data_IF_185566957199
#
_entry.id   IF_185566957199
#
_cell.length_a   1.000
_cell.length_b   1.000
_cell.length_c   1.000
_cell.angle_alpha   90.00
_cell.angle_beta   90.00
_cell.angle_gamma   90.00
#
_symmetry.space_group_name_H-M   'P 1'
#
loop_
_entity.id
_entity.type
_entity.pdbx_description
1 polymer ?
#
# COMPACT_ATOMS: atom_id res chain seq x y z
N UNK A 1 0.17 6.16 21.97
CA UNK A 1 0.10 6.82 22.84
C UNK A 1 -1.64 7.16 22.70
N UNK A 2 -2.07 8.03 21.73
CA UNK A 2 -3.14 8.44 20.93
C UNK A 2 -4.32 7.62 21.63
N UNK A 3 -4.26 6.46 21.00
CA UNK A 3 -5.45 5.15 20.76
C UNK A 3 -5.42 5.40 22.12
N UNK A 4 -4.56 4.68 23.15
CA UNK A 4 -4.84 4.03 23.72
C UNK A 4 -5.63 5.47 24.96
N UNK A 5 -5.12 6.48 24.83
CA UNK A 5 -5.77 7.91 25.93
C UNK A 5 -7.40 7.57 25.70
N UNK A 6 -7.83 7.36 24.52
CA UNK A 6 -9.38 7.11 24.24
C UNK A 6 -9.68 6.49 24.25
N UNK A 7 -9.44 5.09 24.42
CA UNK A 7 -9.85 4.15 24.84
C UNK A 7 -8.54 2.36 25.05
N UNK A 8 -8.48 1.89 25.81
CA UNK A 8 -7.18 0.88 25.89
C UNK A 8 -6.94 -0.22 25.27
N UNK A 9 -8.37 -0.54 24.76
CA UNK A 9 -8.38 -1.41 24.33
C UNK A 9 -8.64 -1.21 22.63
N UNK A 10 -8.59 0.05 22.28
CA UNK A 10 -8.83 0.57 20.78
C UNK A 10 -7.54 0.24 19.86
N UNK A 11 -6.21 0.11 20.69
CA UNK A 11 -5.40 0.15 19.53
C UNK A 11 -4.94 -1.79 19.19
N UNK A 12 -5.81 -2.62 20.29
CA UNK A 12 -5.44 -3.85 19.67
C UNK A 12 -6.91 -4.55 19.09
N UNK A 13 -7.94 -3.55 19.11
CA UNK A 13 -9.27 -3.70 18.18
C UNK A 13 -9.01 -3.39 17.22
N UNK A 14 -8.31 -1.66 16.28
CA UNK A 14 -7.95 -1.65 15.41
C UNK A 14 -6.77 -2.29 14.55
N UNK A 15 -5.68 -2.80 15.63
CA UNK A 15 -4.61 -3.80 15.10
C UNK A 15 -5.26 -4.97 14.52
N UNK A 16 -6.98 -5.58 14.86
CA UNK A 16 -7.30 -6.54 14.82
C UNK A 16 -8.12 -6.19 13.46
N UNK A 17 -8.69 -5.13 13.11
CA UNK A 17 -9.90 -4.86 12.36
C UNK A 17 -8.95 -4.64 11.18
N UNK A 18 -7.87 -4.18 11.01
CA UNK A 18 -6.56 -4.46 9.87
C UNK A 18 -5.66 -5.40 9.42
N UNK A 19 -6.21 -6.43 10.40
CA UNK A 19 -5.48 -8.32 10.30
C UNK A 19 -6.93 -9.02 9.62
N UNK A 20 -7.61 -8.43 9.53
CA UNK A 20 -9.04 -9.81 8.81
C UNK A 20 -9.21 -8.90 7.50
N UNK A 21 -9.56 -10.48 7.05
CA UNK A 21 -8.94 -9.85 5.22
C UNK A 21 -11.20 -10.56 5.04
N UNK A 22 -11.43 -10.98 6.24
CA UNK A 22 -13.14 -11.20 5.62
C UNK A 22 -13.78 -10.09 6.40
N UNK A 23 -14.51 -9.50 5.63
CA UNK A 23 -16.02 -8.55 5.95
C UNK A 23 -16.53 -9.05 7.52
N UNK A 24 -16.24 -8.86 8.74
CA UNK A 24 -16.79 -9.20 9.77
C UNK A 24 -17.64 -8.72 10.30
N UNK A 25 -17.42 -6.89 10.16
CA UNK A 25 -18.40 -5.53 10.26
C UNK A 25 -17.91 -4.69 9.40
N UNK A 26 -19.07 -4.03 8.94
CA UNK A 26 -19.10 -2.96 7.87
C UNK A 26 -18.14 -2.15 7.88
N UNK A 27 -16.80 -1.57 8.90
CA UNK A 27 -15.96 -0.93 9.17
C UNK A 27 -14.36 -1.45 8.46
N UNK A 28 -14.36 -2.72 8.76
CA UNK A 28 -13.81 -3.70 7.85
C UNK A 28 -13.50 -3.33 6.00
N UNK A 29 -14.99 -3.57 5.93
CA UNK A 29 -15.34 -2.77 4.09
C UNK A 29 -15.23 -1.77 3.47
N UNK A 30 -15.59 -0.63 5.05
CA UNK A 30 -14.93 0.48 4.73
C UNK A 30 -13.40 0.74 4.00
N UNK A 31 -12.30 0.04 4.92
CA UNK A 31 -10.85 0.09 4.75
C UNK A 31 -10.39 -0.63 3.98
N UNK A 32 -10.91 -1.73 3.58
CA UNK A 32 -10.81 -3.03 2.69
C UNK A 32 -11.53 -3.80 2.30
N UNK A 33 -11.85 -3.71 1.08
CA UNK A 33 -12.88 -4.28 0.21
C UNK A 33 -13.20 -3.83 -1.53
N UNK A 34 -13.79 -3.82 -2.27
CA UNK A 34 -13.48 -4.01 -3.94
C UNK A 34 -13.56 -2.10 -4.33
N UNK A 35 -14.65 -1.42 -3.03
CA UNK A 35 -14.73 -0.44 -2.87
C UNK A 35 -14.34 0.50 -1.91
N UNK A 36 -13.57 0.41 -0.97
CA UNK A 36 -12.87 1.07 0.07
C UNK A 36 -12.11 2.21 -0.14
N UNK A 37 -12.19 2.67 0.59
CA UNK A 37 -12.13 4.02 1.33
C UNK A 37 -10.50 4.73 0.09
N UNK A 38 -9.48 3.28 0.63
CA UNK A 38 -8.25 3.78 0.10
C UNK A 38 -8.53 3.79 -1.71
N UNK A 39 -8.88 2.31 -2.53
CA UNK A 39 -8.61 3.02 -3.57
C UNK A 39 -9.63 3.81 -4.47
N UNK A 40 -10.62 3.94 -3.59
CA UNK A 40 -11.40 5.46 -4.39
C UNK A 40 -10.46 7.02 -4.44
N UNK A 41 -9.77 7.28 -2.98
CA UNK A 41 -8.84 7.76 -2.84
C UNK A 41 -7.56 7.65 -4.22
N UNK A 42 -6.74 6.65 -3.87
CA UNK A 42 -5.73 6.77 -5.02
C UNK A 42 -5.67 6.80 -6.30
N UNK A 43 -7.07 6.07 -6.67
CA UNK A 43 -7.82 6.26 -7.88
C UNK A 43 -8.07 7.60 -8.58
N UNK A 44 -8.67 8.39 -7.80
CA UNK A 44 -8.97 9.67 -8.36
C UNK A 44 -7.68 10.54 -7.96
N UNK A 45 -6.60 10.61 -7.09
CA UNK A 45 -4.92 11.25 -6.87
C UNK A 45 -4.19 10.74 -7.66
N UNK A 46 -4.26 9.65 -7.96
CA UNK A 46 -2.56 9.14 -8.71
C UNK A 46 -3.04 9.96 -10.64
N UNK A 47 -4.91 9.55 -11.22
CA UNK A 47 -5.13 9.78 -11.78
C UNK A 47 -4.39 11.73 -12.10
N UNK A 48 -5.01 12.14 -11.24
CA UNK A 48 -4.67 13.64 -10.70
C UNK A 48 -3.01 13.94 -10.92
N UNK A 49 -2.29 13.19 -10.28
CA UNK A 49 -0.75 13.52 -10.28
C UNK A 49 -0.62 12.90 -11.38
N UNK A 50 -0.70 12.06 -12.38
CA UNK A 50 -0.07 11.30 -13.78
C UNK A 50 -0.58 11.68 -14.70
N UNK A 51 -1.86 13.03 -14.70
CA UNK A 51 -2.42 13.24 -15.90
C UNK A 51 -3.20 12.33 -16.82
N UNK A 52 -3.37 11.07 -16.50
CA UNK A 52 -4.03 10.21 -16.94
C UNK A 52 -5.56 10.59 -17.10
N UNK A 53 -5.98 11.35 -18.05
CA UNK A 53 -7.43 11.45 -18.29
C UNK A 53 -8.57 10.57 -19.10
N UNK A 54 -8.06 9.02 -18.49
CA UNK A 54 -9.10 8.33 -19.54
C UNK A 54 -9.47 7.55 -18.10
N UNK A 55 -9.47 8.14 -17.19
CA UNK A 55 -9.29 6.95 -15.49
C UNK A 55 -10.07 8.11 -14.46
N UNK A 56 -11.47 8.32 -15.14
CA UNK A 56 -11.90 9.59 -13.79
C UNK A 56 -12.86 8.78 -13.69
N UNK A 57 -13.74 8.72 -12.60
CA UNK A 57 -14.27 8.38 -11.82
C UNK A 57 -15.26 9.32 -11.39
N UNK A 58 -16.63 9.35 -11.34
CA UNK A 58 -17.65 10.00 -10.28
C UNK A 58 -17.69 9.56 -9.32
N UNK A 59 -17.10 10.15 -8.11
CA UNK A 59 -16.93 9.50 -6.64
C UNK A 59 -18.46 9.70 -5.87
N UNK A 60 -19.23 10.90 -6.77
CA UNK A 60 -20.24 11.81 -5.78
C UNK A 60 -20.91 10.68 -6.45
N UNK A 61 -21.74 10.07 -7.25
CA UNK A 61 -22.62 9.25 -7.94
C UNK A 61 -22.39 7.63 -7.44
N UNK A 62 -21.06 7.58 -7.46
CA UNK A 62 -20.49 6.27 -6.78
C UNK A 62 -21.52 5.94 -5.45
N UNK A 63 -20.73 6.92 -4.61
CA UNK A 63 -21.06 7.20 -3.05
C UNK A 63 -22.98 6.85 -2.92
N UNK A 64 -23.06 8.09 -3.83
CA UNK A 64 -25.24 7.78 -3.53
C UNK A 64 -25.46 6.38 -4.11
N UNK A 65 -24.50 5.92 -4.40
CA UNK A 65 -24.70 4.17 -4.79
C UNK A 65 -24.30 3.32 -4.20
N UNK A 66 -24.09 3.84 -3.28
CA UNK A 66 -23.31 2.46 -1.77
C UNK A 66 -24.89 2.23 -1.11
N UNK A 67 -24.88 1.14 -0.61
CA UNK A 67 -25.89 0.80 0.69
C UNK A 67 -25.38 -0.33 1.17
N UNK A 68 -26.12 -0.29 2.35
CA UNK A 68 -25.78 -1.88 3.19
C UNK A 68 -26.48 -2.71 3.13
N UNK A 69 -26.12 -4.05 3.06
CA UNK A 69 -26.50 -5.21 2.97
C UNK A 69 -25.59 -6.04 3.54
N UNK A 70 -25.73 -7.43 3.33
CA UNK A 70 -25.14 -8.22 4.09
C UNK A 70 -24.82 -9.23 2.91
N UNK A 71 -23.35 -10.37 3.09
CA UNK A 71 -23.31 -11.00 2.33
C UNK A 71 -22.73 -12.18 3.32
N UNK A 72 -23.05 -13.79 2.47
CA UNK A 72 -22.49 -14.81 3.31
C UNK A 72 -21.03 -14.58 2.88
N UNK A 73 -20.10 -14.89 4.37
CA UNK A 73 -18.79 -15.24 4.08
C UNK A 73 -18.45 -16.69 4.78
N UNK A 74 -17.09 -16.92 4.80
CA UNK A 74 -16.77 -18.07 5.26
C UNK A 74 -16.64 -19.04 4.36
N UNK A 75 -15.72 -20.39 4.17
CA UNK A 75 -15.98 -21.76 3.72
C UNK A 75 -16.54 -22.73 4.18
N UNK A 76 -16.02 -23.04 5.37
CA UNK A 76 -16.24 -23.79 6.34
C UNK A 76 -17.59 -23.56 7.38
N UNK A 77 -17.83 -22.25 8.11
CA UNK A 77 -19.20 -22.03 8.47
C UNK A 77 -19.66 -20.79 8.02
N UNK A 78 -20.51 -20.47 7.33
CA UNK A 78 -21.08 -19.36 6.71
C UNK A 78 -21.65 -18.79 7.62
N UNK A 79 -21.06 -17.29 7.69
CA UNK A 79 -21.70 -16.03 8.45
C UNK A 79 -22.26 -15.34 7.62
N UNK A 80 -23.43 -14.43 8.27
CA UNK A 80 -23.45 -13.27 7.42
C UNK A 80 -23.44 -12.57 7.71
N UNK A 81 -22.34 -11.06 7.07
CA UNK A 81 -21.61 -9.98 7.31
C UNK A 81 -21.98 -8.99 7.24
N UNK A 82 -22.14 -7.68 7.48
CA UNK A 82 -22.80 -6.59 6.93
C UNK A 82 -21.69 -5.83 6.07
N UNK A 83 -21.89 -5.49 5.19
CA UNK A 83 -21.07 -5.00 4.48
C UNK A 83 -21.26 -3.69 3.74
N UNK A 84 -20.62 -3.07 2.92
CA UNK A 84 -20.93 -2.19 1.53
C UNK A 84 -21.54 -2.81 0.39
N UNK A 85 -22.25 -2.34 -0.43
CA UNK A 85 -22.15 -2.78 -1.86
C UNK A 85 -22.77 -1.83 -2.31
N UNK A 86 -22.61 -1.83 -4.10
CA UNK A 86 -23.63 -1.61 -4.78
C UNK A 86 -24.74 -1.65 -4.98
N UNK A 87 -25.60 -0.98 -4.85
CA UNK A 87 -27.11 -1.07 -5.09
C UNK A 87 -27.19 -1.53 -6.92
N UNK A 88 -28.35 -1.55 -7.39
CA UNK A 88 -28.47 -1.90 -8.81
C UNK A 88 -28.07 -0.93 -9.34
N UNK A 89 -28.91 0.76 -8.62
CA UNK A 89 -28.55 2.06 -9.89
C UNK A 89 -26.88 2.17 -10.24
N UNK A 90 -26.12 1.42 -8.89
CA UNK A 90 -24.76 1.58 -9.31
C UNK A 90 -23.81 1.00 -10.22
N UNK A 91 -24.30 0.14 -11.22
CA UNK A 91 -24.09 -1.00 -12.13
C UNK A 91 -22.82 0.28 -12.87
N UNK A 92 -23.33 1.57 -13.56
CA UNK A 92 -22.85 1.60 -14.54
C UNK A 92 -21.59 2.41 -13.60
N UNK A 93 -21.25 3.11 -12.54
CA UNK A 93 -20.71 3.71 -11.86
C UNK A 93 -19.46 2.40 -11.09
N UNK A 94 -19.72 1.35 -11.12
CA UNK A 94 -18.99 0.60 -11.41
C UNK A 94 -18.27 -0.11 -12.25
N UNK A 95 -19.13 -0.22 -13.77
CA UNK A 95 -17.98 -0.40 -14.50
C UNK A 95 -16.99 1.07 -15.03
N UNK A 96 -17.27 1.90 -14.41
CA UNK A 96 -16.52 3.46 -14.93
C UNK A 96 -15.73 3.02 -13.60
N UNK A 97 -15.68 2.94 -12.50
CA UNK A 97 -14.65 2.49 -11.60
C UNK A 97 -13.69 1.22 -11.85
N UNK A 98 -14.30 0.49 -12.27
CA UNK A 98 -13.40 -1.23 -12.81
C UNK A 98 -12.43 -0.72 -13.83
N UNK A 99 -13.20 0.22 -15.31
CA UNK A 99 -12.43 0.45 -16.10
C UNK A 99 -11.02 1.70 -15.77
N UNK A 100 -11.57 2.62 -14.99
CA UNK A 100 -10.86 3.44 -14.59
C UNK A 100 -9.58 2.73 -13.56
N UNK A 101 -9.57 1.92 -13.00
CA UNK A 101 -8.22 1.02 -12.18
C UNK A 101 -7.81 0.46 -13.21
N UNK A 102 -8.51 -0.59 -13.81
CA UNK A 102 -7.80 -1.11 -15.00
C UNK A 102 -6.65 -0.33 -15.98
N UNK A 103 -7.26 1.19 -16.26
CA UNK A 103 -6.41 1.56 -16.96
C UNK A 103 -5.41 2.73 -16.45
N UNK A 104 -5.49 3.06 -15.11
CA UNK A 104 -4.44 3.19 -13.70
C UNK A 104 -3.59 1.93 -13.54
N UNK A 105 -3.71 1.17 -13.84
CA UNK A 105 -2.92 -0.35 -13.58
C UNK A 105 -2.28 -0.27 -14.88
N UNK A 106 -2.52 -0.15 -15.86
CA UNK A 106 -1.86 -1.04 -17.36
C UNK A 106 -1.28 0.15 -17.25
N UNK A 107 -1.25 1.48 -17.48
CA UNK A 107 -0.65 2.83 -17.93
C UNK A 107 0.16 3.45 -16.72
N UNK A 108 0.04 3.20 -15.75
CA UNK A 108 0.91 3.97 -14.37
C UNK A 108 1.60 3.04 -13.53
N UNK A 109 0.93 2.01 -12.91
CA UNK A 109 1.43 0.66 -11.69
C UNK A 109 2.44 -0.09 -12.86
N UNK A 110 1.96 -0.86 -14.24
CA UNK A 110 2.56 -1.67 -14.33
C UNK A 110 3.99 -0.69 -15.65
N UNK A 111 3.26 -0.02 -15.69
CA UNK A 111 4.26 1.02 -16.76
C UNK A 111 6.21 0.29 -16.95
N UNK A 112 6.25 -0.26 -17.87
CA UNK A 112 7.44 -1.07 -18.37
C UNK A 112 8.80 0.01 -17.26
N UNK A 113 9.28 1.47 -17.40
CA UNK A 113 9.96 2.34 -17.20
C UNK A 113 9.90 2.32 -15.34
N UNK A 114 8.54 2.13 -15.19
CA UNK A 114 9.04 2.32 -13.78
C UNK A 114 9.06 0.82 -12.74
N UNK A 115 8.30 -0.26 -13.65
CA UNK A 115 9.05 -1.75 -13.30
C UNK A 115 10.61 -2.07 -13.35
N UNK A 116 10.99 -1.16 -14.57
CA UNK A 116 12.59 -1.22 -14.58
C UNK A 116 13.41 -0.89 -13.38
N UNK A 117 12.92 0.80 -13.17
CA UNK A 117 13.23 1.62 -12.01
C UNK A 117 13.36 0.96 -10.90
N UNK A 118 12.33 -0.16 -10.31
CA UNK A 118 11.81 -1.00 -8.84
C UNK A 118 12.70 -1.82 -8.97
N UNK A 119 13.22 -2.96 -10.09
CA UNK A 119 14.19 -4.00 -10.34
C UNK A 119 15.43 -3.49 -10.01
N UNK A 120 15.51 -2.18 -10.67
CA UNK A 120 16.97 -2.20 -10.74
C UNK A 120 17.52 -1.05 -9.09
N UNK A 121 16.31 -0.79 -8.35
CA UNK A 121 16.75 -0.45 -7.12
C UNK A 121 16.77 -1.47 -6.21
N UNK A 122 15.52 -2.67 -6.04
CA UNK A 122 15.69 -3.32 -5.44
C UNK A 122 16.60 -4.07 -5.62
N UNK A 123 16.98 -4.58 -6.89
CA UNK A 123 18.30 -5.34 -7.10
C UNK A 123 20.13 -4.52 -6.63
N UNK A 124 19.79 -3.56 -6.26
CA UNK A 124 20.93 -3.05 -5.63
C UNK A 124 21.34 -2.82 -4.55
N UNK A 125 19.48 -2.70 -3.77
CA UNK A 125 19.64 -3.09 -2.73
C UNK A 125 20.16 -4.65 -1.86
N UNK A 126 19.73 -5.39 -2.42
CA UNK A 126 20.24 -6.79 -2.31
C UNK A 126 21.37 -7.02 -2.41
N UNK A 127 21.76 -6.82 -3.54
CA UNK A 127 23.41 -6.52 -3.91
C UNK A 127 24.68 -5.78 -2.44
N UNK A 128 23.56 -5.07 -2.72
CA UNK A 128 24.50 -3.66 -1.05
C UNK A 128 24.75 -4.46 0.14
N UNK A 129 23.16 -4.94 0.29
CA UNK A 129 23.18 -5.79 1.68
C UNK A 129 23.85 -6.84 1.84
N UNK A 130 24.67 -7.73 0.91
CA UNK A 130 25.67 -9.21 0.35
C UNK A 130 26.96 -8.12 0.17
N UNK A 131 26.74 -7.51 -0.64
CA UNK A 131 28.37 -6.81 -0.89
C UNK A 131 29.16 -6.02 0.28
N UNK A 132 28.04 -5.56 1.02
CA UNK A 132 28.71 -4.36 1.91
C UNK A 132 28.80 -4.85 3.06
N UNK A 133 27.77 -5.89 3.75
CA UNK A 133 27.65 -6.27 5.09
C UNK A 133 28.32 -6.40 6.11
N UNK A 134 29.82 -6.93 5.68
CA UNK A 134 31.14 -6.92 7.14
C UNK A 134 31.42 -5.39 6.64
N UNK A 135 30.96 -4.65 5.69
CA UNK A 135 31.77 -3.28 5.99
C UNK A 135 31.50 -2.41 7.13
N UNK A 136 32.65 -2.07 7.64
CA UNK A 136 32.06 -1.17 9.30
C UNK A 136 31.15 -0.01 8.63
N UNK A 137 31.36 0.47 7.69
CA UNK A 137 30.74 1.52 7.08
C UNK A 137 29.34 1.31 6.56
N UNK A 138 28.91 -0.15 6.69
CA UNK A 138 27.37 -0.64 6.48
C UNK A 138 26.76 0.22 6.99
N UNK A 139 27.29 -0.42 8.30
CA UNK A 139 26.31 0.41 9.67
C UNK A 139 25.74 1.86 9.65
N UNK A 140 26.53 2.34 9.14
CA UNK A 140 26.27 3.84 8.83
C UNK A 140 25.10 4.60 7.98
N UNK A 141 24.98 3.74 6.96
CA UNK A 141 24.35 4.11 6.08
C UNK A 141 22.47 3.05 6.20
N UNK A 142 21.59 3.61 6.64
CA UNK A 142 20.75 3.69 7.09
C UNK A 142 19.38 2.91 6.74
N UNK A 143 19.73 2.69 5.13
CA UNK A 143 18.80 1.24 4.71
C UNK A 143 19.80 0.05 4.78
N UNK A 144 21.08 0.61 4.82
CA UNK A 144 21.75 -0.97 4.89
C UNK A 144 21.94 -1.53 6.13
N UNK A 145 21.67 -1.00 7.28
CA UNK A 145 21.53 -0.83 8.29
C UNK A 145 20.18 -1.51 9.08
N UNK A 146 19.22 -1.34 8.14
CA UNK A 146 17.90 -1.52 7.89
C UNK A 146 17.83 -3.69 7.34
N UNK A 147 18.78 -3.58 6.18
CA UNK A 147 18.54 -4.75 5.38
C UNK A 147 19.32 -5.67 5.91
N UNK A 148 20.62 -5.24 6.87
CA UNK A 148 21.02 -6.30 7.41
C UNK A 148 21.01 -6.61 8.70
N UNK A 149 20.07 -5.92 9.50
CA UNK A 149 19.92 -6.64 10.39
C UNK A 149 18.68 -7.31 11.10
N UNK A 150 18.72 -8.43 11.23
CA UNK A 150 17.62 -9.47 11.27
C UNK A 150 17.80 -10.09 12.98
N UNK A 151 16.14 -9.99 12.87
CA UNK A 151 14.95 -8.90 12.01
C UNK A 151 15.45 -7.32 12.57
N UNK A 152 15.07 -6.96 11.89
CA UNK A 152 14.99 -5.29 11.85
C UNK A 152 14.50 -4.40 12.85
N UNK A 153 14.26 -3.40 13.67
CA UNK A 153 13.52 -3.31 14.93
C UNK A 153 13.00 -2.15 14.65
N UNK A 154 11.70 -1.96 15.34
CA UNK A 154 10.23 -0.61 14.80
C UNK A 154 11.61 0.69 14.55
N UNK A 155 12.13 0.79 15.39
CA UNK A 155 12.97 2.21 15.52
C UNK A 155 13.81 2.20 14.07
N UNK A 156 14.11 1.59 13.69
CA UNK A 156 15.44 1.38 12.56
C UNK A 156 14.12 1.34 11.29
N UNK A 157 13.08 0.67 11.13
CA UNK A 157 11.96 1.02 10.11
C UNK A 157 11.50 2.51 10.21
N UNK A 158 11.26 2.95 11.42
CA UNK A 158 10.26 4.20 11.37
C UNK A 158 12.09 5.68 11.58
N UNK A 159 12.62 5.18 11.37
CA UNK A 159 13.61 6.00 10.70
C UNK A 159 14.14 6.47 9.18
N UNK A 160 13.33 5.46 8.40
CA UNK A 160 13.90 5.31 6.93
C UNK A 160 12.75 6.03 6.36
N UNK A 161 12.55 7.10 5.43
CA UNK A 161 11.87 7.75 4.56
C UNK A 161 12.77 7.81 3.29
N UNK A 162 11.90 8.67 2.22
CA UNK A 162 12.22 8.30 0.45
C UNK A 162 13.94 9.12 0.65
N UNK A 163 13.82 10.66 1.60
CA UNK A 163 14.94 11.26 1.29
C UNK A 163 16.17 10.62 1.85
N UNK A 164 15.86 9.65 3.45
CA UNK A 164 16.95 8.73 3.62
C UNK A 164 17.24 7.74 2.66
N UNK A 165 16.38 6.90 1.74
CA UNK A 165 17.14 6.23 0.73
C UNK A 165 17.59 6.81 -0.11
N UNK A 166 17.39 8.02 -0.68
CA UNK A 166 18.15 8.71 -1.70
C UNK A 166 19.13 9.13 -1.41
N UNK A 167 19.33 9.60 -0.17
CA UNK A 167 20.92 9.72 0.31
C UNK A 167 21.65 9.17 0.88
N UNK A 168 21.15 7.81 0.97
CA UNK A 168 21.64 6.58 1.15
C UNK A 168 22.38 5.56 -0.35
N UNK A 169 21.38 6.13 -1.58
CA UNK A 169 21.86 5.72 -2.52
C UNK A 169 23.25 6.42 -3.14
N UNK A 170 23.36 7.74 -3.04
CA UNK A 170 24.42 8.43 -3.34
C UNK A 170 25.69 8.16 -2.37
N UNK A 171 25.53 7.53 -1.15
CA UNK A 171 26.44 7.41 -0.47
C UNK A 171 26.58 5.60 -0.85
N UNK A 172 25.77 4.71 -1.79
CA UNK A 172 25.97 4.00 -2.09
C UNK A 172 27.20 3.75 -3.57
N UNK A 173 26.58 4.91 -4.50
CA UNK A 173 27.62 5.21 -5.82
C UNK A 173 28.99 5.59 -5.62
N UNK A 174 29.04 6.05 -4.01
CA UNK A 174 30.87 6.37 -3.73
C UNK A 174 31.10 5.01 -3.40
N UNK A 175 30.61 3.95 -2.77
CA UNK A 175 31.04 2.97 -2.03
C UNK A 175 32.27 1.88 -2.61
N UNK A 176 32.85 2.30 -3.86
CA UNK A 176 33.89 1.67 -4.33
C UNK A 176 34.07 0.14 -5.03
N UNK A 177 32.47 -0.58 -4.47
CA UNK A 177 32.40 -1.62 -4.58
C UNK A 177 31.62 -1.76 -6.05
N UNK A 178 32.19 -2.62 -7.17
CA UNK A 178 31.90 -2.23 -8.99
C UNK A 178 30.76 -2.85 -9.29
N UNK A 179 30.22 -3.07 -8.17
CA UNK A 179 28.56 -4.05 -8.52
C UNK A 179 27.45 -3.05 -8.10
N UNK A 180 27.68 -2.00 -6.56
CA UNK A 180 27.33 -1.50 -6.32
C UNK A 180 27.42 0.38 -6.56
N UNK A 181 28.40 0.75 -7.21
CA UNK A 181 28.50 1.64 -7.61
C UNK A 181 28.07 1.86 -9.25
#
# INVERSE_FOLDING_TARGET
>A
RVLKDVDPMLPEEIGALLKDEDPKNIYTTVVSSQFDADRLDYVQRDRMMTGVQYSHIDLDWLLDCIEVGSITVGEEELQEAPCLYLGPKGLKVAEEYLEARYRLHTMVYTHKTTRAAEKMLAELLRLSAINLADHESSKQVPILRYLTSNPPTLDIFLGLDDTVVWASLETLADSGDPVVS
#
